data_IF_458114730734
#
_entry.id   IF_458114730734
#
_cell.length_a   1.000
_cell.length_b   1.000
_cell.length_c   1.000
_cell.angle_alpha   90.00
_cell.angle_beta   90.00
_cell.angle_gamma   90.00
#
_symmetry.space_group_name_H-M   'P 1'
#
loop_
_entity.id
_entity.type
_entity.pdbx_description
1 polymer ?
#
# COMPACT_ATOMS: atom_id res chain seq x y z
N UNK A 1 6.47 -20.39 2.10
CA UNK A 1 6.19 -19.25 2.94
C UNK A 1 5.48 -18.31 2.53
N UNK A 2 4.06 -18.18 4.05
CA UNK A 2 2.98 -16.75 3.88
C UNK A 2 3.42 -15.63 3.87
N UNK A 3 3.40 -14.57 2.67
CA UNK A 3 3.72 -13.10 3.42
C UNK A 3 2.97 -12.59 4.06
N UNK A 4 3.77 -11.53 5.24
CA UNK A 4 3.27 -11.21 6.85
C UNK A 4 1.79 -10.68 5.38
N UNK A 5 0.92 -10.65 7.06
CA UNK A 5 -0.62 -9.69 6.44
C UNK A 5 -0.81 -9.78 7.97
N UNK A 6 -1.85 -8.14 7.85
CA UNK A 6 -2.59 -8.17 9.17
C UNK A 6 -4.16 -8.47 9.31
N UNK A 7 -4.49 -8.37 8.26
CA UNK A 7 -5.99 -9.42 7.94
C UNK A 7 -6.21 -10.29 7.40
N UNK A 8 -6.93 -11.59 7.63
CA UNK A 8 -6.88 -12.67 6.33
C UNK A 8 -7.85 -12.27 5.36
N UNK A 9 -8.84 -11.76 5.52
CA UNK A 9 -9.86 -11.21 4.61
C UNK A 9 -9.03 -10.26 3.31
N UNK A 10 -8.19 -9.17 4.02
CA UNK A 10 -7.12 -8.63 2.92
C UNK A 10 -6.39 -9.44 2.26
N UNK A 11 -5.76 -10.60 2.65
CA UNK A 11 -5.05 -11.32 2.15
C UNK A 11 -5.68 -12.15 1.31
N UNK A 12 -6.73 -12.74 1.43
CA UNK A 12 -7.17 -13.33 0.78
C UNK A 12 -7.76 -12.75 -0.43
N UNK A 13 -8.32 -11.93 -0.09
CA UNK A 13 -8.85 -10.49 -1.69
C UNK A 13 -7.60 -10.35 -2.44
N UNK A 14 -6.18 -10.08 -2.04
CA UNK A 14 -4.88 -9.96 -3.16
C UNK A 14 -4.81 -11.47 -3.87
N UNK A 15 -4.49 -13.06 -2.59
CA UNK A 15 -4.83 -14.13 -3.32
C UNK A 15 -5.19 -14.50 -4.16
N UNK A 16 -6.73 -14.08 -4.56
CA UNK A 16 -7.67 -14.36 -5.17
C UNK A 16 -7.53 -13.60 -6.43
N UNK A 17 -6.84 -12.02 -6.38
CA UNK A 17 -6.51 -11.66 -7.68
C UNK A 17 -5.04 -11.37 -8.20
N UNK A 18 -4.31 -13.12 -7.92
CA UNK A 18 -3.30 -12.54 -8.44
C UNK A 18 -2.91 -13.44 -9.71
N UNK A 19 -2.07 -12.57 -10.19
CA UNK A 19 -1.32 -13.69 -11.57
C UNK A 19 -0.79 -14.60 -11.42
N UNK A 20 -0.41 -15.02 -12.40
CA UNK A 20 0.20 -16.17 -13.21
C UNK A 20 1.88 -16.04 -12.64
N UNK A 21 2.54 -16.63 -11.95
CA UNK A 21 3.59 -15.84 -11.53
C UNK A 21 4.26 -15.08 -10.40
N UNK A 22 2.82 -14.27 -10.27
CA UNK A 22 3.19 -13.09 -9.17
C UNK A 22 3.07 -13.73 -7.79
N UNK A 23 4.11 -12.87 -7.17
CA UNK A 23 4.45 -13.21 -5.57
C UNK A 23 4.33 -12.29 -4.75
N UNK A 24 3.40 -12.14 -3.82
CA UNK A 24 2.65 -11.39 -2.74
C UNK A 24 3.58 -11.29 -1.32
N UNK A 25 4.47 -10.02 -1.55
CA UNK A 25 5.22 -9.87 -0.42
C UNK A 25 4.99 -8.98 0.70
N UNK A 26 3.50 -8.17 0.86
CA UNK A 26 2.84 -8.33 2.04
C UNK A 26 1.65 -7.63 2.09
N UNK A 27 0.67 -7.91 2.38
CA UNK A 27 -0.88 -7.02 2.99
C UNK A 27 -1.08 -6.36 3.82
N UNK A 28 -0.82 -5.03 4.05
CA UNK A 28 -1.01 -4.10 5.17
C UNK A 28 -2.52 -3.39 5.33
N UNK A 29 -2.79 -3.54 6.44
CA UNK A 29 -4.05 -2.53 6.42
C UNK A 29 -3.76 -0.90 6.75
N UNK A 30 -5.22 -0.29 6.24
CA UNK A 30 -4.22 1.00 6.23
C UNK A 30 -5.50 1.33 7.32
N UNK A 31 -4.90 2.49 7.85
CA UNK A 31 -5.79 3.48 8.82
C UNK A 31 -6.10 4.63 8.26
N UNK A 32 -7.16 5.61 8.66
CA UNK A 32 -7.71 6.58 8.29
C UNK A 32 -8.72 6.35 7.22
N UNK A 33 -9.31 7.59 6.49
CA UNK A 33 -10.24 7.40 5.23
C UNK A 33 -9.76 7.04 4.40
N UNK A 34 -10.26 6.28 3.29
CA UNK A 34 -9.94 6.79 2.02
C UNK A 34 -9.73 4.99 1.27
N UNK A 35 -8.66 4.04 2.24
CA UNK A 35 -7.88 3.65 1.62
C UNK A 35 -7.72 2.25 2.83
N UNK A 36 -8.44 0.84 2.05
CA UNK A 36 -8.83 0.42 3.30
C UNK A 36 -7.64 -0.72 3.51
N UNK A 37 -6.53 -1.10 2.66
CA UNK A 37 -5.68 -1.66 2.84
C UNK A 37 -4.61 -1.55 1.33
N UNK A 38 -3.26 -1.97 1.37
CA UNK A 38 -2.52 -1.71 0.57
C UNK A 38 -1.64 -3.34 0.32
N UNK A 39 -2.13 -3.92 -0.49
CA UNK A 39 -1.21 -5.18 -1.01
C UNK A 39 0.15 -4.88 -2.22
N UNK A 40 1.20 -5.18 -1.59
CA UNK A 40 2.56 -5.26 -2.43
C UNK A 40 2.95 -6.41 -2.93
N UNK A 41 3.27 -6.50 -4.05
CA UNK A 41 3.86 -8.21 -4.58
C UNK A 41 4.97 -7.60 -5.34
N UNK A 42 5.12 -8.73 -6.07
CA UNK A 42 6.40 -8.62 -7.15
C UNK A 42 6.20 -7.35 -8.10
N UNK A 43 5.44 -7.06 -8.30
CA UNK A 43 4.45 -6.40 -10.00
C UNK A 43 4.10 -5.05 -10.07
N UNK A 44 3.14 -5.04 -8.27
CA UNK A 44 2.24 -4.03 -9.06
C UNK A 44 1.68 -3.77 -7.22
N UNK A 45 1.59 -2.85 -6.85
CA UNK A 45 1.07 -2.50 -5.96
C UNK A 45 -0.49 -2.15 -6.25
N UNK A 46 -1.10 -2.87 -4.72
CA UNK A 46 -2.86 -2.93 -5.18
C UNK A 46 -3.36 -2.64 -4.33
N UNK A 47 -4.27 -1.92 -3.94
CA UNK A 47 -5.13 -1.11 -3.10
C UNK A 47 -6.72 -1.18 -3.15
N UNK A 48 -7.12 -1.18 -1.67
CA UNK A 48 -8.52 -0.92 -2.12
C UNK A 48 -8.93 0.28 -1.71
N UNK A 49 -9.71 1.21 -2.13
CA UNK A 49 -9.74 2.77 -2.24
C UNK A 49 -11.41 2.29 -2.11
N UNK A 50 -11.73 2.94 -0.78
CA UNK A 50 -13.20 3.17 0.02
C UNK A 50 -13.37 4.61 0.03
N UNK A 51 -13.61 5.25 -0.82
CA UNK A 51 -13.68 6.61 -1.25
C UNK A 51 -14.76 6.86 -2.50
N UNK A 52 -15.06 5.97 -3.25
CA UNK A 52 -15.93 6.57 -4.08
C UNK A 52 -17.60 6.62 -3.47
N UNK A 53 -18.40 7.22 -4.08
CA UNK A 53 -19.68 7.59 -3.48
C UNK A 53 -20.59 6.55 -3.22
N UNK A 54 -21.46 6.53 -2.41
CA UNK A 54 -21.88 4.96 -1.77
C UNK A 54 -21.09 4.18 -1.50
N UNK A 55 -21.85 2.59 -1.63
CA UNK A 55 -21.54 1.60 -0.98
C UNK A 55 -20.29 0.83 -2.23
N UNK A 56 -19.68 1.53 -3.18
CA UNK A 56 -18.78 1.58 -4.12
C UNK A 56 -17.15 1.45 -3.33
N UNK A 57 -16.54 -0.27 -3.81
CA UNK A 57 -15.07 0.06 -3.33
C UNK A 57 -14.22 -0.63 -4.45
N UNK A 58 -13.27 0.34 -4.83
CA UNK A 58 -12.75 0.00 -5.76
C UNK A 58 -11.15 -0.72 -5.76
N UNK A 59 -10.59 -1.65 -6.33
CA UNK A 59 -9.55 -2.44 -5.99
C UNK A 59 -8.14 -2.26 -6.94
N UNK A 60 -7.74 -1.19 -6.80
CA UNK A 60 -6.74 -0.56 -7.94
C UNK A 60 -5.40 -1.14 -7.85
N UNK A 61 -4.89 -1.39 -9.33
CA UNK A 61 -4.01 -2.28 -9.28
C UNK A 61 -2.54 -0.84 -10.15
N UNK A 62 -1.86 -0.96 -9.57
CA UNK A 62 -0.46 0.02 -10.18
C UNK A 62 0.82 -0.25 -10.08
N UNK A 63 1.00 -0.90 -11.50
CA UNK A 63 2.32 -1.84 -12.09
C UNK A 63 3.48 -0.56 -11.43
N UNK A 64 4.51 -1.51 -11.32
CA UNK A 64 5.06 -0.25 -11.07
C UNK A 64 5.65 0.32 -12.11
N UNK A 65 6.32 -0.25 -13.04
CA UNK A 65 6.73 0.17 -14.02
C UNK A 65 6.12 1.53 -14.37
N UNK A 66 4.77 2.17 -13.68
CA UNK A 66 3.88 3.45 -14.14
C UNK A 66 4.18 4.20 -12.79
N UNK A 67 4.75 4.02 -11.66
CA UNK A 67 5.41 4.64 -10.60
C UNK A 67 6.20 5.56 -11.10
N UNK A 68 6.28 7.01 -10.69
CA UNK A 68 6.68 8.37 -11.13
C UNK A 68 7.76 8.53 -9.60
N UNK A 69 6.80 8.28 -8.64
CA UNK A 69 7.54 8.87 -7.24
C UNK A 69 6.98 8.19 -6.18
N UNK A 70 7.68 7.68 -5.36
CA UNK A 70 7.12 6.97 -3.92
C UNK A 70 7.62 8.24 -3.09
N UNK A 71 6.92 8.40 -2.16
CA UNK A 71 7.65 9.30 -0.80
C UNK A 71 7.26 8.41 0.41
N UNK A 72 7.77 8.44 1.55
CA UNK A 72 7.27 8.19 2.52
C UNK A 72 7.43 9.63 3.76
N UNK A 73 6.31 9.07 4.65
CA UNK A 73 6.10 10.43 5.34
C UNK A 73 5.91 9.72 6.60
N UNK A 74 6.66 10.68 8.09
CA UNK A 74 6.43 10.33 9.23
C UNK A 74 5.41 11.60 10.11
N UNK A 75 4.70 10.81 10.51
CA UNK A 75 3.39 11.89 11.09
C UNK A 75 3.56 11.69 12.49
N UNK A 76 4.67 12.52 13.17
CA UNK A 76 4.67 12.53 14.89
C UNK A 76 3.97 13.13 15.55
N UNK A 77 3.37 12.96 16.04
CA UNK A 77 2.55 14.32 16.36
C UNK A 77 3.20 14.76 17.64
N UNK A 78 3.39 15.87 18.44
CA UNK A 78 4.02 16.59 18.64
C UNK A 78 3.82 16.45 20.71
N UNK A 79 3.03 15.16 21.02
CA UNK A 79 3.01 14.75 22.20
C UNK A 79 3.93 13.62 22.39
N UNK A 80 4.48 13.13 21.35
CA UNK A 80 5.35 12.26 20.97
C UNK A 80 4.91 10.96 20.35
N UNK A 81 5.46 9.41 20.75
CA UNK A 81 4.94 8.19 19.51
C UNK A 81 3.76 7.89 20.10
N UNK A 82 3.12 8.16 20.74
CA UNK A 82 1.46 7.78 21.28
C UNK A 82 0.58 7.82 20.14
N UNK A 83 0.90 8.64 19.09
CA UNK A 83 -0.04 8.58 18.45
C UNK A 83 0.75 9.11 16.66
N UNK A 84 1.48 7.93 16.81
CA UNK A 84 2.26 7.88 15.50
C UNK A 84 1.77 7.29 14.28
N UNK A 85 1.60 7.50 13.18
CA UNK A 85 1.32 7.32 12.01
C UNK A 85 2.03 7.51 10.66
N UNK A 86 2.45 6.76 9.65
CA UNK A 86 3.41 7.26 8.70
C UNK A 86 2.56 6.74 7.54
N UNK A 87 2.96 7.49 6.28
CA UNK A 87 1.97 7.48 5.35
C UNK A 87 3.09 7.22 3.80
N UNK A 88 2.33 6.60 2.88
CA UNK A 88 3.79 6.14 1.49
C UNK A 88 2.56 7.26 0.66
N UNK A 89 2.84 8.01 0.14
CA UNK A 89 2.28 8.81 -1.25
C UNK A 89 2.62 8.04 -2.72
N UNK A 90 1.97 7.87 -3.10
CA UNK A 90 2.64 7.30 -4.72
C UNK A 90 2.07 7.89 -5.64
N UNK A 91 3.00 8.56 -6.55
CA UNK A 91 2.45 8.71 -8.01
C UNK A 91 2.40 8.33 -9.29
N UNK A 92 1.29 7.94 -9.59
CA UNK A 92 1.43 7.51 -10.85
C UNK A 92 0.22 7.84 -12.25
N UNK A 93 0.96 7.67 -12.84
CA UNK A 93 -0.31 8.13 -14.83
C UNK A 93 -1.02 9.46 -13.86
N UNK A 94 -0.67 10.75 -13.10
CA UNK A 94 -1.29 12.12 -13.07
C UNK A 94 -1.44 11.91 -12.31
N UNK A 95 -1.67 10.37 -11.22
CA UNK A 95 -2.88 10.42 -9.32
C UNK A 95 -1.60 10.93 -8.73
N UNK A 96 -2.22 10.88 -7.12
CA UNK A 96 -1.30 10.70 -6.13
C UNK A 96 -2.26 9.91 -5.72
N UNK A 97 -1.83 8.45 -4.71
CA UNK A 97 -2.65 7.50 -3.89
C UNK A 97 -1.45 7.77 -2.73
N UNK A 98 -2.14 7.96 -1.78
CA UNK A 98 -2.12 8.17 -0.26
C UNK A 98 -2.29 6.90 0.70
N UNK A 99 -1.87 6.08 1.62
CA UNK A 99 -2.01 5.40 2.08
C UNK A 99 -1.38 5.44 3.57
N UNK A 100 -1.93 5.53 4.47
CA UNK A 100 -1.56 5.64 5.72
C UNK A 100 -2.18 4.51 6.99
N UNK A 101 -0.59 4.36 7.74
CA UNK A 101 -0.65 3.33 8.64
C UNK A 101 0.36 3.56 9.62
N UNK A 102 -0.61 2.91 11.03
CA UNK A 102 0.33 3.29 12.28
C UNK A 102 1.34 2.50 12.22
N UNK A 103 2.05 3.49 13.33
CA UNK A 103 3.74 3.15 13.26
C UNK A 103 4.59 3.66 11.87
N UNK A 104 5.92 3.45 12.02
CA UNK A 104 6.44 3.22 10.80
C UNK A 104 7.44 2.33 10.03
N UNK A 105 6.57 1.14 10.62
CA UNK A 105 7.45 -0.12 9.89
C UNK A 105 6.79 -0.19 8.71
N UNK A 106 5.86 -0.18 8.34
CA UNK A 106 4.81 -0.67 7.02
C UNK A 106 4.90 0.36 6.24
N UNK A 107 5.08 1.74 6.36
CA UNK A 107 5.27 2.31 5.17
C UNK A 107 6.83 2.69 4.98
N UNK A 108 7.84 2.02 5.87
CA UNK A 108 9.00 2.11 5.00
C UNK A 108 8.84 0.92 4.43
N UNK A 109 8.88 -0.36 4.90
CA UNK A 109 9.13 -1.61 4.15
C UNK A 109 8.62 -1.60 2.53
N UNK A 110 7.06 -0.72 2.87
CA UNK A 110 6.29 -0.72 0.97
C UNK A 110 6.91 0.73 0.29
N UNK A 111 7.49 1.73 0.99
CA UNK A 111 8.14 2.68 0.56
C UNK A 111 9.26 1.65 -0.30
N UNK A 112 10.35 1.41 0.60
CA UNK A 112 11.52 0.28 0.38
C UNK A 112 11.30 -0.56 -0.94
N UNK A 113 10.23 -1.30 -0.51
CA UNK A 113 9.86 -2.11 -1.96
C UNK A 113 9.48 -1.27 -2.65
N UNK A 114 8.88 -0.53 -3.06
CA UNK A 114 7.95 0.23 -4.66
C UNK A 114 9.40 0.99 -4.75
N UNK A 115 10.04 1.50 -4.20
CA UNK A 115 11.00 2.19 -4.66
C UNK A 115 12.13 0.85 -5.26
N UNK A 116 12.48 -0.48 -4.47
CA UNK A 116 13.21 -1.26 -5.23
C UNK A 116 13.26 -1.85 -6.94
N UNK A 117 11.89 -2.10 -6.82
CA UNK A 117 10.93 -2.31 -8.20
C UNK A 117 11.20 -1.27 -8.90
N UNK A 118 10.51 0.27 -8.90
CA UNK A 118 10.86 1.03 -9.27
C UNK A 118 12.33 0.88 -10.35
N UNK A 119 13.36 1.01 -9.86
CA UNK A 119 14.55 1.14 -10.17
C UNK A 119 15.25 -0.50 -10.83
N UNK A 120 14.07 -1.57 -11.15
CA UNK A 120 14.59 -2.72 -11.89
C UNK A 120 13.95 -2.26 -13.00
N UNK A 121 14.86 -2.59 -14.22
CA UNK A 121 14.46 -1.97 -15.72
C UNK A 121 14.68 -3.75 -16.79
#
# INVERSE_FOLDING_TARGET
MTAPFDKQDQSDRIEAGRMHGEQILAVFDATGAGTGFLGVTDRRLVLQDNSFVGKKIALTSVPYSRVNAVSFVSNKSMLGKIASTSSIAVSAGGQTYEVEFRGDDKAKFAHDTILWHMLQK
#
